data_IF_175454452005
#
_entry.id   IF_175454452005
#
_cell.length_a   1.000
_cell.length_b   1.000
_cell.length_c   1.000
_cell.angle_alpha   90.00
_cell.angle_beta   90.00
_cell.angle_gamma   90.00
#
_symmetry.space_group_name_H-M   'P 1'
#
loop_
_entity.id
_entity.type
_entity.pdbx_description
1 polymer ?
#
# COMPACT_ATOMS: atom_id res chain seq x y z
N UNK A 1 -59.57 -2.25 -6.42
CA UNK A 1 -58.37 -2.03 -7.18
C UNK A 1 -57.09 -1.61 -7.39
N UNK A 2 -55.96 -2.06 -6.55
CA UNK A 2 -54.81 -3.06 -6.70
C UNK A 2 -53.55 -2.37 -6.86
N UNK A 3 -52.61 -2.31 -5.92
CA UNK A 3 -51.09 -2.15 -6.44
C UNK A 3 -50.11 -1.48 -7.38
N UNK A 4 -49.16 -0.84 -7.17
CA UNK A 4 -47.89 -1.53 -6.79
C UNK A 4 -46.95 -0.55 -6.92
N UNK A 5 -45.55 0.16 -6.12
CA UNK A 5 -44.51 -0.12 -5.78
C UNK A 5 -43.38 0.62 -6.68
N UNK A 6 -42.54 1.78 -6.12
CA UNK A 6 -41.18 1.52 -6.46
C UNK A 6 -40.25 1.54 -7.73
N UNK A 7 -39.53 2.40 -8.29
CA UNK A 7 -38.69 2.19 -9.14
C UNK A 7 -37.58 3.11 -9.09
N UNK A 8 -36.37 3.39 -8.08
CA UNK A 8 -35.33 3.66 -8.12
C UNK A 8 -34.30 3.19 -8.68
N UNK A 9 -34.34 3.73 -9.80
CA UNK A 9 -33.29 3.18 -10.73
C UNK A 9 -31.90 4.15 -10.84
N UNK A 10 -30.93 3.93 -9.88
CA UNK A 10 -29.20 5.00 -9.54
C UNK A 10 -28.96 4.54 -10.96
N UNK A 11 -28.94 5.67 -11.85
CA UNK A 11 -28.14 5.36 -13.21
C UNK A 11 -26.82 5.93 -12.75
N UNK A 12 -26.07 5.95 -12.27
CA UNK A 12 -24.40 6.39 -11.47
C UNK A 12 -23.70 5.33 -11.26
N UNK A 13 -23.29 4.30 -11.69
CA UNK A 13 -22.03 4.02 -10.83
C UNK A 13 -21.12 3.02 -11.99
N UNK A 14 -21.72 2.38 -12.95
CA UNK A 14 -21.56 0.97 -13.89
C UNK A 14 -20.66 1.83 -15.15
N UNK A 15 -19.90 3.12 -15.31
CA UNK A 15 -19.27 3.47 -16.35
C UNK A 15 -17.74 4.14 -16.46
N UNK A 16 -17.19 4.22 -14.76
CA UNK A 16 -15.78 4.73 -14.21
C UNK A 16 -15.08 3.61 -13.92
N UNK A 17 -15.26 2.28 -14.51
CA UNK A 17 -14.49 1.16 -13.91
C UNK A 17 -13.10 1.07 -14.52
N UNK A 18 -13.12 1.74 -15.68
CA UNK A 18 -11.45 1.17 -16.41
C UNK A 18 -10.19 1.98 -16.48
N UNK A 19 -10.68 2.64 -15.51
CA UNK A 19 -9.45 4.35 -15.68
C UNK A 19 -8.32 4.27 -14.23
N UNK A 20 -8.95 3.80 -13.29
CA UNK A 20 -8.11 3.21 -11.72
C UNK A 20 -7.77 2.07 -11.74
N UNK A 21 -6.40 2.32 -12.26
CA UNK A 21 -5.16 1.44 -12.26
C UNK A 21 -5.61 -0.18 -12.04
N UNK A 22 -5.07 -0.95 -13.30
CA UNK A 22 -4.98 -1.97 -13.39
C UNK A 22 -3.65 -2.35 -12.95
N UNK A 23 -3.35 -2.44 -11.54
CA UNK A 23 -2.05 -3.01 -10.84
C UNK A 23 -2.72 -3.83 -9.90
N UNK A 24 -1.84 -4.78 -9.33
CA UNK A 24 -2.51 -6.03 -8.57
C UNK A 24 -2.16 -5.04 -6.97
N UNK A 25 -3.47 -5.77 -6.16
CA UNK A 25 -3.17 -4.68 -5.08
C UNK A 25 -2.87 -6.01 -3.95
N UNK A 26 -2.48 -5.26 -2.63
CA UNK A 26 -2.52 -5.81 -1.47
C UNK A 26 -3.91 -6.91 -0.90
N UNK A 27 -3.96 -8.52 -0.71
CA UNK A 27 -5.24 -8.84 -0.64
C UNK A 27 -5.12 -8.82 0.67
N UNK A 28 -7.11 -8.39 0.85
CA UNK A 28 -7.12 -8.33 2.26
C UNK A 28 -9.20 -9.23 2.06
N UNK A 29 -9.24 -9.16 3.48
CA UNK A 29 -10.65 -9.63 3.82
C UNK A 29 -11.19 -8.09 4.36
N UNK A 30 -12.47 -8.07 4.12
CA UNK A 30 -13.38 -7.07 5.10
C UNK A 30 -14.11 -7.77 6.41
N UNK A 31 -13.69 -7.46 7.57
CA UNK A 31 -14.05 -8.22 9.03
C UNK A 31 -15.58 -6.66 8.82
N UNK A 32 -15.60 -5.61 9.02
CA UNK A 32 -16.82 -4.95 9.41
C UNK A 32 -16.72 -3.72 8.47
N UNK A 33 -17.77 -3.20 8.55
CA UNK A 33 -17.23 -1.60 7.76
C UNK A 33 -18.55 -0.74 8.60
N UNK A 34 -17.99 0.37 8.25
CA UNK A 34 -19.42 1.36 8.75
C UNK A 34 -18.88 3.12 8.05
N UNK A 35 -19.83 3.34 7.48
CA UNK A 35 -19.02 4.27 6.01
C UNK A 35 -18.10 4.02 5.41
N UNK A 36 -16.83 5.09 5.30
CA UNK A 36 -15.74 4.64 5.17
C UNK A 36 -14.91 3.99 5.62
N UNK A 37 -14.90 4.26 6.69
CA UNK A 37 -14.21 3.00 7.80
C UNK A 37 -14.03 1.44 7.97
N UNK A 38 -13.54 0.74 7.21
CA UNK A 38 -13.59 -0.69 7.67
C UNK A 38 -12.22 -1.09 8.18
N UNK A 39 -12.67 -2.53 8.82
CA UNK A 39 -11.39 -3.11 9.67
C UNK A 39 -11.30 -4.77 8.73
N UNK A 40 -10.08 -4.39 8.34
CA UNK A 40 -9.68 -5.59 7.29
C UNK A 40 -8.66 -6.63 7.52
N UNK A 41 -8.45 -7.73 7.43
CA UNK A 41 -7.46 -8.40 7.70
C UNK A 41 -6.67 -8.61 6.58
N UNK A 42 -5.25 -8.30 6.60
CA UNK A 42 -4.38 -8.46 5.27
C UNK A 42 -3.83 -10.05 5.49
N UNK A 43 -3.52 -10.46 4.50
CA UNK A 43 -2.68 -11.65 4.39
C UNK A 43 -1.42 -12.01 4.32
N UNK A 44 -0.47 -12.68 4.50
CA UNK A 44 1.00 -12.09 4.71
C UNK A 44 1.62 -11.49 3.67
N UNK A 45 2.61 -10.96 3.48
CA UNK A 45 2.89 -9.90 2.29
C UNK A 45 4.51 -9.82 2.30
N UNK A 46 4.96 -10.03 1.39
CA UNK A 46 6.29 -9.35 0.68
C UNK A 46 6.24 -8.17 0.63
N UNK A 47 7.46 -7.24 0.77
CA UNK A 47 7.37 -6.42 0.46
C UNK A 47 8.67 -5.60 0.08
N UNK A 48 9.16 -4.45 -0.54
CA UNK A 48 10.34 -3.68 -0.59
C UNK A 48 10.47 -2.42 0.02
N UNK A 49 11.24 -2.40 0.98
CA UNK A 49 11.04 -1.42 2.22
C UNK A 49 12.40 -0.38 2.13
N UNK A 50 12.33 1.15 2.14
CA UNK A 50 13.11 1.90 2.16
C UNK A 50 13.27 2.90 3.41
N UNK A 51 14.03 3.21 4.16
CA UNK A 51 13.71 4.05 5.32
C UNK A 51 14.91 5.14 5.48
N UNK A 52 14.21 6.38 5.07
CA UNK A 52 14.79 8.03 4.83
C UNK A 52 14.61 8.47 5.90
N UNK A 53 15.82 9.38 6.68
CA UNK A 53 15.28 10.08 7.48
C UNK A 53 15.64 11.54 7.31
N UNK A 54 14.96 12.58 7.58
CA UNK A 54 14.51 13.83 7.18
C UNK A 54 13.14 14.40 7.56
N UNK A 55 12.46 15.30 6.52
CA UNK A 55 11.09 15.87 6.70
C UNK A 55 10.31 14.75 5.74
N UNK A 56 9.22 15.11 6.18
CA UNK A 56 8.22 13.87 5.47
C UNK A 56 8.32 13.89 4.42
N UNK A 57 8.14 14.66 3.43
CA UNK A 57 7.86 15.04 1.94
C UNK A 57 8.78 14.70 1.09
N UNK A 58 10.19 14.74 1.22
CA UNK A 58 11.86 14.65 0.69
C UNK A 58 11.52 13.31 1.14
N UNK A 59 11.48 12.69 2.25
CA UNK A 59 11.64 11.39 2.82
C UNK A 59 11.13 10.39 1.91
N UNK A 60 10.07 11.16 1.62
CA UNK A 60 8.97 9.58 0.84
C UNK A 60 9.43 9.78 -0.89
N UNK A 61 9.70 10.90 -1.26
CA UNK A 61 10.18 11.02 -2.63
C UNK A 61 11.18 10.86 -2.62
N UNK A 62 12.57 10.32 -1.60
CA UNK A 62 13.90 9.49 -2.06
C UNK A 62 13.65 8.79 -1.72
N UNK A 63 12.43 8.26 -0.60
CA UNK A 63 12.20 6.32 -0.18
C UNK A 63 11.40 6.25 -1.67
N UNK A 64 10.61 6.65 -2.19
CA UNK A 64 10.11 6.32 -3.56
C UNK A 64 11.08 6.40 -4.81
N UNK A 65 11.87 6.78 -5.37
CA UNK A 65 12.76 6.33 -6.14
C UNK A 65 13.73 5.25 -5.59
N UNK A 66 14.30 5.06 -4.52
CA UNK A 66 15.04 3.92 -4.07
C UNK A 66 14.25 2.65 -4.45
N UNK A 67 12.91 2.87 -3.67
CA UNK A 67 12.27 1.34 -4.19
C UNK A 67 12.31 1.34 -5.98
N UNK A 68 11.41 2.09 -6.41
CA UNK A 68 11.52 2.56 -8.00
C UNK A 68 12.76 2.22 -8.79
N UNK A 69 13.74 2.31 -8.37
CA UNK A 69 14.91 2.20 -8.82
C UNK A 69 15.20 0.48 -9.21
N UNK A 70 15.08 -0.01 -7.60
CA UNK A 70 15.15 -1.30 -7.68
C UNK A 70 14.12 -1.96 -8.53
N UNK A 71 12.66 -1.61 -8.67
CA UNK A 71 11.73 -2.20 -9.05
C UNK A 71 11.73 -2.12 -10.48
N UNK A 72 12.79 -1.34 -11.01
CA UNK A 72 12.61 -0.69 -12.66
C UNK A 72 13.74 -1.56 -13.43
N UNK A 73 14.96 -2.28 -12.64
CA UNK A 73 16.14 -3.08 -12.77
C UNK A 73 17.38 -2.79 -11.86
N UNK A 74 17.78 -1.93 -10.99
CA UNK A 74 18.81 -1.72 -10.17
C UNK A 74 18.64 -3.45 -9.03
N UNK A 75 18.49 -4.49 -9.87
CA UNK A 75 18.86 -5.65 -8.82
C UNK A 75 19.15 -7.00 -10.17
N UNK A 76 19.71 -7.75 -9.35
CA UNK A 76 20.28 -9.12 -10.11
C UNK A 76 19.58 -10.18 -9.72
N UNK A 77 18.95 -10.18 -10.89
CA UNK A 77 17.73 -11.96 -10.72
C UNK A 77 17.97 -12.82 -9.97
N UNK A 78 17.06 -13.95 -9.56
CA UNK A 78 17.78 -14.63 -8.01
C UNK A 78 16.99 -16.39 -8.90
N UNK A 79 17.49 -15.53 -10.22
CA UNK A 79 17.01 -17.32 -10.94
C UNK A 79 17.97 -18.48 -10.52
N UNK A 80 17.67 -19.82 -10.40
CA UNK A 80 18.13 -20.88 -9.80
C UNK A 80 19.35 -21.29 -10.36
N UNK A 81 20.32 -20.52 -10.82
CA UNK A 81 21.60 -20.40 -10.93
C UNK A 81 22.23 -21.90 -10.13
N UNK A 82 22.29 -22.71 -10.49
CA UNK A 82 23.27 -23.46 -9.78
C UNK A 82 24.84 -23.40 -9.67
N UNK A 83 25.35 -23.13 -8.96
CA UNK A 83 26.56 -22.32 -8.72
C UNK A 83 27.79 -23.20 -9.47
N UNK A 84 27.52 -22.92 -10.64
CA UNK A 84 28.41 -23.27 -11.54
C UNK A 84 29.00 -22.29 -12.58
N UNK A 85 30.23 -22.34 -12.53
CA UNK A 85 31.11 -21.32 -13.61
C UNK A 85 31.06 -21.52 -14.82
N UNK A 86 30.93 -20.75 -16.00
CA UNK A 86 31.07 -19.49 -15.34
C UNK A 86 29.76 -18.37 -15.66
N UNK A 87 29.84 -17.64 -14.33
CA UNK A 87 28.91 -16.68 -14.49
C UNK A 87 28.50 -15.86 -15.34
N UNK A 88 27.79 -16.16 -16.49
CA UNK A 88 27.36 -15.80 -17.26
C UNK A 88 26.37 -14.27 -16.42
N UNK A 89 26.47 -12.82 -16.99
CA UNK A 89 26.04 -12.16 -16.96
C UNK A 89 24.63 -11.91 -17.10
N UNK A 90 23.48 -11.83 -16.29
CA UNK A 90 22.20 -11.91 -16.41
C UNK A 90 21.71 -10.26 -16.88
N UNK A 91 21.00 -10.22 -17.42
CA UNK A 91 20.29 -8.97 -17.42
C UNK A 91 19.60 -8.40 -16.33
N UNK A 92 19.11 -7.15 -16.01
CA UNK A 92 18.47 -7.45 -14.70
C UNK A 92 16.72 -7.48 -14.71
N UNK A 93 15.92 -7.29 -13.95
CA UNK A 93 14.55 -8.22 -13.94
C UNK A 93 13.45 -6.69 -13.77
N UNK A 94 12.80 -6.43 -14.48
CA UNK A 94 11.95 -5.17 -13.86
C UNK A 94 10.44 -6.11 -13.12
N UNK A 95 10.15 -5.37 -12.32
CA UNK A 95 9.08 -6.71 -11.50
C UNK A 95 7.84 -5.29 -11.45
N UNK A 96 6.69 -5.89 -11.63
CA UNK A 96 5.88 -5.51 -12.05
C UNK A 96 4.97 -4.77 -10.22
N UNK A 97 4.67 -3.21 -10.96
CA UNK A 97 3.98 -2.00 -9.80
C UNK A 97 3.11 -3.28 -8.90
N UNK A 98 2.92 -3.23 -8.06
CA UNK A 98 1.25 -3.25 -7.07
C UNK A 98 0.70 -1.61 -6.45
N UNK A 99 -0.06 -1.59 -6.06
CA UNK A 99 -0.71 -0.66 -5.00
C UNK A 99 -1.23 -1.31 -3.48
N UNK A 100 -1.16 -0.57 -2.77
CA UNK A 100 -0.81 0.58 -2.51
C UNK A 100 0.78 0.67 -2.00
N UNK A 101 1.70 1.89 -2.14
CA UNK A 101 3.02 2.57 -1.44
C UNK A 101 2.46 2.75 -0.15
N UNK A 102 3.25 2.63 0.50
CA UNK A 102 2.89 2.86 1.71
C UNK A 102 3.68 3.47 2.98
N UNK A 103 3.45 4.61 3.95
CA UNK A 103 4.46 4.91 4.19
C UNK A 103 3.95 4.99 6.04
N UNK A 104 5.11 5.04 7.04
CA UNK A 104 5.25 4.57 8.13
C UNK A 104 6.49 5.58 9.03
N UNK A 105 6.40 6.85 9.60
CA UNK A 105 7.27 7.75 10.48
C UNK A 105 7.08 7.40 11.64
N UNK A 106 8.70 7.43 11.84
CA UNK A 106 8.47 7.85 13.73
C UNK A 106 10.15 8.59 13.71
N UNK A 107 9.99 9.42 14.78
CA UNK A 107 11.21 10.56 14.97
C UNK A 107 12.21 10.66 13.78
N UNK A 108 11.82 11.49 13.38
CA UNK A 108 12.21 12.00 11.88
C UNK A 108 12.60 11.07 10.50
N UNK A 109 12.09 9.54 10.92
CA UNK A 109 12.78 8.60 9.59
C UNK A 109 11.64 8.17 9.53
N UNK A 110 11.68 7.90 7.87
CA UNK A 110 10.15 7.66 7.20
C UNK A 110 10.68 6.25 6.65
N UNK A 111 9.30 4.92 6.48
CA UNK A 111 9.73 4.14 6.02
C UNK A 111 8.60 3.63 4.61
N UNK A 112 9.35 3.73 3.44
CA UNK A 112 8.48 3.70 2.44
C UNK A 112 8.61 2.41 1.92
N UNK A 113 7.32 1.41 1.70
CA UNK A 113 7.36 0.18 1.60
C UNK A 113 6.39 0.27 0.06
N UNK A 114 6.55 -1.04 -0.64
CA UNK A 114 6.19 -1.33 -1.86
C UNK A 114 6.06 -2.58 -1.76
N UNK A 115 4.39 -3.14 -1.81
CA UNK A 115 3.80 -4.16 -2.09
C UNK A 115 4.78 -5.50 -2.77
N UNK A 116 5.29 -6.58 -2.79
CA UNK A 116 5.63 -7.51 -4.35
C UNK A 116 4.43 -8.04 -4.70
N UNK A 117 4.55 -8.19 -5.75
CA UNK A 117 3.66 -8.93 -6.83
C UNK A 117 3.41 -10.60 -6.23
N UNK A 118 2.59 -11.13 -6.18
CA UNK A 118 2.22 -12.03 -5.23
C UNK A 118 3.00 -13.30 -5.88
N UNK A 119 3.33 -13.44 -7.36
CA UNK A 119 3.74 -14.71 -8.16
C UNK A 119 5.73 -14.44 -7.45
N UNK A 120 6.00 -13.46 -6.63
CA UNK A 120 7.07 -13.99 -5.88
C UNK A 120 7.16 -14.06 -4.57
N UNK A 121 8.29 -15.01 -4.54
CA UNK A 121 8.93 -15.28 -3.34
C UNK A 121 10.03 -15.02 -2.70
N UNK A 122 10.61 -14.72 -1.70
CA UNK A 122 11.56 -14.82 -0.62
C UNK A 122 12.99 -15.18 -1.78
N UNK A 123 12.86 -16.35 -2.17
CA UNK A 123 13.56 -17.43 -2.97
C UNK A 123 14.03 -16.70 -4.36
N UNK A 124 12.60 -16.32 -5.18
CA UNK A 124 12.60 -15.79 -6.57
C UNK A 124 12.61 -14.36 -6.93
N UNK A 125 13.03 -13.46 -5.74
CA UNK A 125 12.84 -11.87 -5.88
C UNK A 125 14.17 -11.34 -5.96
N UNK A 126 14.48 -10.62 -6.92
CA UNK A 126 15.57 -10.33 -7.95
C UNK A 126 16.73 -9.37 -6.28
N UNK A 127 17.66 -10.04 -6.49
CA UNK A 127 18.51 -9.37 -5.04
C UNK A 127 18.80 -7.73 -5.15
N UNK A 128 18.22 -6.80 -4.45
CA UNK A 128 18.70 -5.45 -4.95
C UNK A 128 19.88 -5.29 -4.69
N UNK A 129 21.20 -4.33 -5.86
CA UNK A 129 22.02 -3.70 -5.58
C UNK A 129 22.28 -2.55 -4.71
N UNK A 130 21.29 -1.86 -4.13
CA UNK A 130 20.75 -0.72 -3.20
C UNK A 130 21.03 -1.39 -2.04
N UNK A 131 22.08 -1.43 -1.16
CA UNK A 131 21.64 -1.73 0.14
C UNK A 131 20.99 -1.05 1.10
N UNK A 132 20.42 0.32 0.78
CA UNK A 132 18.76 0.77 1.28
C UNK A 132 17.57 0.06 1.11
N UNK A 133 17.74 -0.79 0.54
CA UNK A 133 16.64 -1.28 -0.15
C UNK A 133 16.88 -2.81 0.39
N UNK A 134 15.41 -2.91 1.10
CA UNK A 134 15.53 -4.28 2.13
C UNK A 134 13.86 -4.78 2.09
N UNK A 135 14.39 -5.78 1.91
CA UNK A 135 13.35 -7.00 1.35
C UNK A 135 12.76 -8.15 2.70
N UNK A 136 11.10 -7.38 2.87
CA UNK A 136 10.45 -8.25 4.38
C UNK A 136 9.38 -8.75 4.08
N UNK A 137 9.25 -9.84 4.87
CA UNK A 137 7.83 -10.58 5.35
C UNK A 137 7.09 -9.81 6.35
N UNK A 138 5.81 -9.42 5.72
CA UNK A 138 4.88 -8.69 6.32
C UNK A 138 4.23 -9.95 6.89
N UNK A 139 4.14 -10.47 8.22
CA UNK A 139 2.59 -11.61 8.64
C UNK A 139 1.43 -10.96 8.84
N UNK A 140 0.32 -11.69 8.72
CA UNK A 140 -1.00 -11.40 8.67
C UNK A 140 -1.23 -10.03 9.40
N UNK A 141 -2.05 -9.41 9.12
CA UNK A 141 -2.04 -8.36 10.26
C UNK A 141 -4.04 -7.72 10.22
N UNK A 142 -4.80 -7.05 10.81
CA UNK A 142 -5.61 -6.00 11.34
C UNK A 142 -5.29 -4.98 11.17
N UNK A 143 -6.04 -4.67 10.42
CA UNK A 143 -5.97 -2.92 10.60
C UNK A 143 -7.13 -2.28 10.65
N UNK A 144 -7.79 -1.61 10.92
CA UNK A 144 -8.53 -0.04 10.61
C UNK A 144 -8.09 0.79 9.75
N UNK A 145 -8.69 0.81 8.90
CA UNK A 145 -8.64 1.71 7.98
C UNK A 145 -9.65 2.29 7.29
N UNK A 146 -9.53 4.64 7.17
CA UNK A 146 -10.70 5.19 6.50
C UNK A 146 -10.07 5.63 5.00
N UNK A 147 -10.84 5.38 4.02
CA UNK A 147 -10.51 6.07 2.68
C UNK A 147 -11.28 6.79 2.13
N UNK A 148 -10.16 7.65 1.71
CA UNK A 148 -10.59 8.98 1.21
C UNK A 148 -10.33 9.59 0.19
N UNK A 149 -10.51 10.74 -0.34
CA UNK A 149 -10.45 11.36 -1.50
C UNK A 149 -9.73 12.53 -1.73
N UNK A 150 -9.06 13.07 -2.45
CA UNK A 150 -8.54 14.55 -2.40
C UNK A 150 -6.87 14.70 -2.17
N UNK A 151 -6.55 16.00 -1.68
CA UNK A 151 -4.56 16.05 -1.34
C UNK A 151 -4.74 15.47 -0.12
N UNK A 152 -3.39 14.65 -0.31
CA UNK A 152 -3.31 13.97 1.22
C UNK A 152 -1.87 14.88 1.64
N UNK A 153 -2.14 15.58 2.31
CA UNK A 153 -1.20 16.54 2.98
C UNK A 153 -1.79 16.70 4.72
N UNK A 154 -0.94 17.02 5.04
CA UNK A 154 -0.41 16.77 6.46
C UNK A 154 -1.63 16.83 7.30
N UNK A 155 -2.59 18.06 7.50
CA UNK A 155 -4.08 18.12 7.92
C UNK A 155 -4.74 17.17 7.67
N UNK A 156 -5.13 16.76 6.09
CA UNK A 156 -5.84 16.16 6.06
C UNK A 156 -5.60 14.71 6.94
N UNK A 157 -4.17 14.34 6.67
CA UNK A 157 -3.79 12.95 7.31
C UNK A 157 -4.06 12.64 8.71
N UNK A 158 -3.93 13.84 8.93
CA UNK A 158 -4.02 14.69 10.76
C UNK A 158 -5.94 14.19 11.02
N UNK A 159 -6.21 14.88 10.02
CA UNK A 159 -7.63 14.56 10.30
C UNK A 159 -8.21 13.24 9.98
N UNK A 160 -7.90 12.68 9.09
CA UNK A 160 -8.52 10.96 9.23
C UNK A 160 -7.84 10.17 9.96
N UNK A 161 -6.40 10.57 10.39
CA UNK A 161 -5.96 9.69 11.44
C UNK A 161 -6.80 9.21 13.19
N UNK A 162 -7.53 11.15 13.58
CA UNK A 162 -8.23 11.70 14.43
C UNK A 162 -8.95 10.44 14.08
N UNK A 163 -9.96 10.31 13.43
CA UNK A 163 -11.25 9.77 13.12
C UNK A 163 -11.20 8.27 13.04
N UNK A 164 -10.39 7.82 12.99
CA UNK A 164 -9.27 6.36 13.30
C UNK A 164 -9.53 6.18 14.55
N UNK A 165 -8.88 6.85 15.14
CA UNK A 165 -8.36 6.97 16.90
C UNK A 165 -9.80 7.16 17.45
N UNK A 166 -10.48 7.94 17.04
CA UNK A 166 -12.16 7.83 17.90
C UNK A 166 -13.12 6.69 17.68
N UNK A 167 -12.51 6.14 16.09
CA UNK A 167 -13.33 4.45 16.10
C UNK A 167 -12.80 3.78 16.46
N UNK A 168 -11.50 3.64 17.02
CA UNK A 168 -10.70 2.61 17.72
C UNK A 168 -10.99 2.61 19.57
N UNK A 169 -10.96 3.83 19.65
CA UNK A 169 -11.37 3.96 20.89
C UNK A 169 -13.06 3.67 21.59
N UNK A 170 -13.71 4.55 20.13
CA UNK A 170 -15.32 3.61 20.81
C UNK A 170 -15.86 2.58 20.53
N UNK A 171 -15.32 2.01 19.86
CA UNK A 171 -14.88 0.24 19.49
C UNK A 171 -14.46 -0.35 20.63
N UNK A 172 -13.81 0.41 21.47
CA UNK A 172 -12.50 -0.35 22.59
C UNK A 172 -11.78 -1.21 21.95
N UNK A 173 -10.89 -1.36 20.33
CA UNK A 173 -10.10 -1.87 20.50
C UNK A 173 -8.64 -1.67 20.68
N UNK A 174 -7.62 -2.17 20.69
CA UNK A 174 -6.25 -1.81 21.29
C UNK A 174 -5.63 -1.58 19.95
N UNK A 175 -5.08 -0.83 19.58
CA UNK A 175 -3.85 -0.03 18.75
C UNK A 175 -2.41 -0.63 18.73
N UNK A 176 -2.19 -1.40 17.73
CA UNK A 176 -0.59 -1.32 17.93
C UNK A 176 0.61 -0.95 17.33
N UNK A 177 -0.20 0.17 16.22
CA UNK A 177 0.66 0.46 15.51
C UNK A 177 0.71 2.52 15.38
N UNK A 178 1.85 3.01 14.88
CA UNK A 178 1.34 4.49 14.62
C UNK A 178 0.71 4.14 13.28
N UNK A 179 -0.17 5.52 12.51
CA UNK A 179 -0.90 5.46 11.26
C UNK A 179 0.40 5.04 10.18
N UNK A 180 -0.24 4.09 9.26
CA UNK A 180 0.29 4.00 7.71
C UNK A 180 -0.69 4.52 6.80
N UNK A 181 -0.16 5.39 5.90
CA UNK A 181 -0.47 6.27 5.07
C UNK A 181 -0.24 5.65 4.17
N UNK A 182 -1.20 5.09 2.66
CA UNK A 182 -1.60 4.16 1.66
C UNK A 182 -1.84 4.60 0.38
N UNK A 183 -1.17 4.73 -0.72
CA UNK A 183 -1.39 5.68 -1.95
C UNK A 183 -1.23 4.99 -3.04
N UNK A 184 -2.46 4.67 -3.88
CA UNK A 184 -3.17 4.31 -4.49
C UNK A 184 -2.59 4.58 -6.54
N UNK A 185 -2.83 5.55 -6.31
CA UNK A 185 -2.57 6.34 -7.67
C UNK A 185 -1.27 7.35 -7.73
N UNK A 186 -0.92 7.45 -8.72
CA UNK A 186 -0.07 8.33 -9.75
C UNK A 186 -0.08 9.93 -9.26
N UNK A 187 1.23 10.56 -9.32
CA UNK A 187 0.68 12.12 -9.26
C UNK A 187 -0.35 12.25 -9.87
N UNK A 188 -0.11 12.09 -11.46
CA UNK A 188 -0.26 12.86 -12.24
C UNK A 188 -2.48 12.53 -12.09
N UNK A 189 -2.89 11.50 -10.96
CA UNK A 189 -4.07 11.53 -10.93
C UNK A 189 -5.04 12.57 -10.06
N UNK A 190 -5.73 13.16 -11.21
CA UNK A 190 -6.52 14.30 -10.44
C UNK A 190 -7.24 13.87 -9.05
N UNK A 191 -6.89 15.20 -8.14
CA UNK A 191 -7.16 15.17 -6.81
C UNK A 191 -8.42 14.46 -5.93
N UNK A 192 -9.39 14.45 -6.44
CA UNK A 192 -10.95 14.32 -6.08
C UNK A 192 -11.28 13.01 -6.87
N UNK A 193 -10.12 12.08 -7.95
CA UNK A 193 -10.56 10.94 -8.51
C UNK A 193 -9.15 10.11 -7.51
N UNK A 194 -8.35 10.71 -6.69
CA UNK A 194 -7.40 10.29 -5.87
C UNK A 194 -7.78 9.15 -4.76
N UNK A 195 -7.40 7.57 -4.51
CA UNK A 195 -8.12 6.90 -3.06
C UNK A 195 -6.57 6.71 -2.43
N UNK A 196 -6.49 7.64 -0.86
CA UNK A 196 -5.80 7.53 -0.13
C UNK A 196 -6.07 6.72 1.10
N UNK A 197 -5.48 6.36 2.03
CA UNK A 197 -5.80 5.35 2.90
C UNK A 197 -5.28 5.97 4.52
N UNK A 198 -5.60 5.98 5.43
CA UNK A 198 -5.16 6.02 6.76
C UNK A 198 -5.23 4.29 7.56
N UNK A 199 -4.35 3.78 7.78
CA UNK A 199 -4.94 2.51 8.32
C UNK A 199 -3.94 2.58 9.66
N UNK A 200 -4.66 1.94 10.82
CA UNK A 200 -4.14 1.46 12.07
C UNK A 200 -4.08 0.01 12.39
N UNK A 201 -2.93 -0.45 13.08
CA UNK A 201 -2.69 -1.80 13.19
C UNK A 201 -3.71 -2.02 14.55
N UNK A 202 -4.24 -2.89 14.44
CA UNK A 202 -5.03 -3.35 15.89
C UNK A 202 -4.95 -4.72 16.51
N UNK A 203 -4.96 -5.32 17.63
CA UNK A 203 -5.02 -6.27 18.42
C UNK A 203 -6.69 -7.11 17.25
N UNK A 204 -6.14 -8.47 17.10
CA UNK A 204 -7.23 -9.30 16.51
C UNK A 204 -8.33 -10.31 17.51
#
# INVERSE_FOLDING_TARGET
MLWIIAGIAVIGAAAWGPIVSNVEQAKYDVVESKGNIQIRDYTPMIVAEAEVSGEREESINKGFRIIADYIFGNNVPKQNVAMTAPVIQQPSEKIAMTAPVTQEGARNSWKVRFVMPANYTLDTLPKPNNDAVRIKKIPDKRFVVIRFSGMAGEDSLKEHTNALNTFITDKKLTALSQPTYAFFNPPWTLPFLRRNEVMIEIAK
#
